data_IF_385113154317
#
_entry.id   IF_385113154317
#
_cell.length_a   1.000
_cell.length_b   1.000
_cell.length_c   1.000
_cell.angle_alpha   90.00
_cell.angle_beta   90.00
_cell.angle_gamma   90.00
#
_symmetry.space_group_name_H-M   'P 1'
#
loop_
_entity.id
_entity.type
_entity.pdbx_description
1 polymer ?
#
# COMPACT_ATOMS: atom_id res chain seq x y z
N UNK A 1 -15.49 11.52 -15.52
CA UNK A 1 -15.54 10.00 -15.49
C UNK A 1 -17.05 9.49 -15.17
N UNK A 2 -17.70 8.99 -15.50
CA UNK A 2 -19.10 8.22 -15.26
C UNK A 2 -19.46 7.69 -13.93
N UNK A 3 -20.80 8.13 -13.01
CA UNK A 3 -20.71 7.95 -12.12
C UNK A 3 -20.85 6.11 -12.34
N UNK A 4 -21.30 5.41 -13.04
CA UNK A 4 -21.49 4.41 -13.43
C UNK A 4 -19.82 3.40 -13.44
N UNK A 5 -18.69 4.08 -14.15
CA UNK A 5 -17.86 3.80 -14.06
C UNK A 5 -16.85 3.63 -12.57
N UNK A 6 -16.97 4.61 -12.17
CA UNK A 6 -16.49 4.50 -10.90
C UNK A 6 -17.30 3.90 -10.29
N UNK A 7 -18.54 3.67 -9.73
CA UNK A 7 -19.43 2.20 -9.14
C UNK A 7 -18.28 0.90 -10.02
N UNK A 8 -18.35 0.75 -11.08
CA UNK A 8 -18.07 -0.45 -11.71
C UNK A 8 -16.50 -0.83 -11.33
N UNK A 9 -15.60 0.02 -10.77
CA UNK A 9 -14.45 0.16 -10.29
C UNK A 9 -14.72 -0.39 -8.96
N UNK A 10 -15.33 0.48 -7.96
CA UNK A 10 -15.65 -0.14 -6.54
C UNK A 10 -16.18 -1.46 -6.81
N UNK A 11 -16.59 -1.76 -7.39
CA UNK A 11 -17.06 -2.82 -7.07
C UNK A 11 -16.19 -4.43 -7.83
N UNK A 12 -15.08 -4.05 -8.52
CA UNK A 12 -13.65 -4.54 -8.67
C UNK A 12 -13.28 -4.66 -7.37
N UNK A 13 -13.03 -3.66 -6.99
CA UNK A 13 -12.23 -3.36 -5.84
C UNK A 13 -13.00 -4.41 -4.40
N UNK A 14 -14.22 -3.85 -4.45
CA UNK A 14 -15.34 -5.08 -3.63
C UNK A 14 -14.36 -6.72 -4.01
N UNK A 15 -14.82 -6.98 -4.95
CA UNK A 15 -14.44 -8.72 -5.58
C UNK A 15 -12.81 -9.07 -5.04
N UNK A 16 -11.93 -7.66 -5.43
CA UNK A 16 -10.49 -7.43 -5.19
C UNK A 16 -10.24 -8.10 -3.63
N UNK A 17 -10.73 -7.06 -2.73
CA UNK A 17 -10.44 -7.08 -1.41
C UNK A 17 -11.71 -8.80 -0.82
N UNK A 18 -12.83 -9.21 -1.21
CA UNK A 18 -12.98 -10.24 -0.94
C UNK A 18 -12.24 -11.41 -1.29
N UNK A 19 -11.35 -11.60 -2.44
CA UNK A 19 -10.17 -12.67 -2.49
C UNK A 19 -8.75 -11.92 -2.38
N UNK A 20 -9.05 -11.12 -1.81
CA UNK A 20 -7.15 -11.01 -1.31
C UNK A 20 -7.31 -11.73 -0.04
N UNK A 21 -8.72 -11.91 0.99
CA UNK A 21 -8.12 -13.01 2.08
C UNK A 21 -7.61 -14.19 1.96
N UNK A 22 -8.43 -15.23 0.46
CA UNK A 22 -7.84 -16.59 0.43
C UNK A 22 -6.25 -16.20 -0.30
N UNK A 23 -5.96 -15.25 -0.86
CA UNK A 23 -5.11 -15.16 -1.59
C UNK A 23 -3.81 -14.63 -0.80
N UNK A 24 -4.07 -14.01 0.30
CA UNK A 24 -2.90 -13.54 1.19
C UNK A 24 -3.02 -15.14 2.83
N UNK A 25 -3.32 -16.11 2.39
CA UNK A 25 -3.35 -17.32 2.86
C UNK A 25 -2.38 -17.92 2.55
N UNK A 26 -2.76 -18.14 1.22
CA UNK A 26 -1.39 -18.91 0.66
C UNK A 26 -0.22 -18.40 0.77
N UNK A 27 -0.24 -17.75 1.34
CA UNK A 27 1.32 -16.94 1.51
C UNK A 27 1.89 -16.61 2.92
N UNK A 28 0.78 -17.36 3.94
CA UNK A 28 1.26 -17.83 5.32
C UNK A 28 1.21 -19.18 5.77
N UNK A 29 2.52 -19.79 6.18
CA UNK A 29 2.38 -20.83 6.78
C UNK A 29 1.19 -21.66 7.56
N UNK A 30 0.59 -22.49 7.40
CA UNK A 30 -0.03 -22.74 8.95
C UNK A 30 0.45 -23.46 9.57
N UNK A 31 0.97 -22.59 10.27
CA UNK A 31 2.25 -23.26 11.54
C UNK A 31 1.20 -23.65 13.10
N UNK A 32 0.16 -23.12 13.57
CA UNK A 32 -1.03 -23.18 14.61
C UNK A 32 -1.75 -23.15 14.53
N UNK A 33 -2.47 -23.27 13.46
CA UNK A 33 -4.32 -23.72 13.11
C UNK A 33 -4.99 -22.74 13.78
N UNK A 34 -4.97 -21.50 14.09
CA UNK A 34 -5.32 -20.07 14.77
C UNK A 34 -4.81 -19.22 14.15
N UNK A 35 -4.64 -18.80 13.30
CA UNK A 35 -4.11 -17.40 12.76
C UNK A 35 -5.07 -16.80 11.98
N UNK A 36 -5.96 -16.21 12.78
CA UNK A 36 -7.33 -14.79 13.32
C UNK A 36 -6.80 -14.31 11.39
N UNK A 37 -7.73 -14.38 10.72
CA UNK A 37 -7.80 -14.18 9.73
C UNK A 37 -8.74 -12.64 9.44
N UNK A 38 -8.50 -12.03 8.52
CA UNK A 38 -9.52 -10.42 8.76
C UNK A 38 -10.97 -11.23 7.87
N UNK A 39 -12.15 -10.31 8.43
CA UNK A 39 -13.11 -10.79 7.33
C UNK A 39 -13.34 -10.39 6.36
N UNK A 40 -13.74 -11.76 5.34
CA UNK A 40 -13.82 -11.50 4.15
C UNK A 40 -14.74 -10.18 3.61
N UNK A 41 -15.57 -9.90 4.30
CA UNK A 41 -17.07 -8.75 3.74
C UNK A 41 -16.05 -7.27 4.18
N UNK A 42 -15.46 -7.34 5.25
CA UNK A 42 -14.70 -6.35 5.99
C UNK A 42 -13.74 -6.01 4.57
N UNK A 43 -13.18 -6.62 4.23
CA UNK A 43 -12.13 -6.38 3.11
C UNK A 43 -12.59 -6.07 1.98
N UNK A 44 -13.87 -6.63 1.68
CA UNK A 44 -14.22 -6.39 0.32
C UNK A 44 -14.47 -4.90 0.28
N UNK A 45 -15.32 -4.09 1.63
CA UNK A 45 -15.75 -2.91 1.83
C UNK A 45 -14.79 -2.00 1.52
N UNK A 46 -13.44 -2.57 2.03
CA UNK A 46 -11.59 -1.90 1.84
C UNK A 46 -11.71 -1.61 0.28
N UNK A 47 -11.75 -2.73 -0.38
CA UNK A 47 -11.11 -2.53 -1.38
C UNK A 47 -12.05 -1.89 -2.51
N UNK A 48 -13.49 -1.80 -2.10
CA UNK A 48 -14.37 -0.87 -2.32
C UNK A 48 -14.47 0.81 -2.34
N UNK A 49 -13.67 0.80 -1.24
CA UNK A 49 -13.29 1.86 -0.74
C UNK A 49 -12.06 2.56 -1.23
N UNK A 50 -11.26 1.59 -1.37
CA UNK A 50 -9.65 1.68 -2.22
C UNK A 50 -9.78 2.32 -3.57
N UNK A 51 -10.44 1.14 -4.26
CA UNK A 51 -10.44 1.38 -5.46
C UNK A 51 -11.64 2.54 -5.86
N UNK A 52 -12.80 2.29 -5.05
CA UNK A 52 -13.75 3.58 -5.38
C UNK A 52 -12.77 5.48 -5.59
N UNK A 53 -12.32 5.14 -4.57
CA UNK A 53 -11.27 6.43 -3.84
C UNK A 53 -10.26 6.65 -4.74
N UNK A 54 -9.43 5.86 -5.32
CA UNK A 54 -8.59 5.90 -6.89
C UNK A 54 -9.27 6.34 -7.75
N UNK A 55 -10.29 5.62 -8.42
CA UNK A 55 -11.35 6.33 -9.22
C UNK A 55 -11.93 7.53 -9.16
N UNK A 56 -12.69 7.98 -8.13
CA UNK A 56 -12.79 9.37 -7.95
C UNK A 56 -12.33 10.26 -7.95
N UNK A 57 -10.96 10.22 -7.54
CA UNK A 57 -10.32 11.33 -7.41
C UNK A 57 -9.44 11.43 -8.54
N UNK A 58 -8.90 10.14 -9.45
CA UNK A 58 -8.13 10.55 -10.69
C UNK A 58 -8.56 10.50 -12.08
N UNK A 59 -10.05 10.03 -11.95
CA UNK A 59 -10.95 10.08 -13.35
C UNK A 59 -10.00 9.19 -14.55
N UNK A 60 -9.93 9.83 -15.58
CA UNK A 60 -9.26 9.50 -16.92
C UNK A 60 -7.68 9.19 -16.61
N UNK A 61 -7.03 9.87 -15.70
CA UNK A 61 -6.04 9.57 -15.94
C UNK A 61 -5.33 8.40 -15.80
N UNK A 62 -4.05 8.29 -16.74
CA UNK A 62 -3.53 6.79 -17.16
C UNK A 62 -3.05 6.57 -15.57
N UNK A 63 -2.19 7.24 -14.78
CA UNK A 63 -2.30 6.83 -13.56
C UNK A 63 -2.64 5.98 -12.79
N UNK A 64 -4.56 6.16 -12.96
CA UNK A 64 -5.38 4.95 -12.59
C UNK A 64 -4.79 3.73 -12.81
N UNK A 65 -4.54 3.12 -14.02
CA UNK A 65 -4.31 1.94 -14.20
C UNK A 65 -3.12 1.00 -13.73
N UNK A 66 -2.02 1.86 -13.43
CA UNK A 66 -1.40 1.72 -12.90
C UNK A 66 -1.18 1.52 -10.84
N UNK A 67 -2.05 2.04 -10.51
CA UNK A 67 -2.35 2.36 -8.94
C UNK A 67 -3.18 1.45 -8.72
N UNK A 68 -4.36 1.05 -9.74
CA UNK A 68 -5.24 -0.33 -9.22
C UNK A 68 -4.44 -1.60 -9.43
N UNK A 69 -3.39 -2.10 -9.93
CA UNK A 69 -3.11 -3.23 -9.83
C UNK A 69 -1.95 -3.19 -8.47
N UNK A 70 -1.85 -2.06 -8.22
CA UNK A 70 -0.89 -1.94 -6.53
C UNK A 70 -1.73 -1.69 -5.56
N UNK A 71 -2.85 -1.09 -5.78
CA UNK A 71 -3.91 -1.55 -4.63
C UNK A 71 -4.30 -2.50 -4.46
N UNK A 72 -4.75 -3.78 -5.71
CA UNK A 72 -5.07 -5.12 -5.49
C UNK A 72 -4.01 -6.18 -4.93
N UNK A 73 -2.73 -5.69 -5.29
CA UNK A 73 -1.90 -6.37 -4.38
C UNK A 73 -1.36 -6.13 -3.12
N UNK A 74 -1.99 -4.58 -2.98
CA UNK A 74 -1.36 -4.09 -0.98
C UNK A 74 -2.94 -4.86 -0.04
N UNK A 75 -4.01 -4.63 -1.05
CA UNK A 75 -5.01 -5.92 -0.58
C UNK A 75 -4.57 -6.91 0.67
N UNK A 76 -3.56 -7.66 -0.57
CA UNK A 76 -3.30 -9.00 -0.30
C UNK A 76 -2.24 -9.00 0.70
N UNK A 77 -1.24 -7.75 0.94
CA UNK A 77 0.24 -7.49 1.73
C UNK A 77 -0.77 -7.50 3.01
N UNK A 78 -1.93 -6.45 3.44
CA UNK A 78 -2.49 -6.14 4.22
C UNK A 78 -3.26 -7.61 4.87
N UNK A 79 -3.58 -8.37 4.31
CA UNK A 79 -4.18 -9.70 4.84
C UNK A 79 -2.82 -10.46 5.14
N UNK A 80 -1.53 -10.67 4.40
CA UNK A 80 -0.26 -11.23 5.20
C UNK A 80 0.11 -10.43 6.29
N UNK A 81 -0.03 -9.61 6.30
CA UNK A 81 0.89 -8.68 7.20
C UNK A 81 0.41 -8.89 8.85
N UNK A 82 -1.20 -8.19 8.59
CA UNK A 82 -2.14 -8.53 10.00
C UNK A 82 -2.27 -10.40 10.45
N UNK A 83 -1.73 -11.10 9.30
CA UNK A 83 -1.94 -12.61 10.00
C UNK A 83 -0.51 -12.99 10.42
N UNK A 84 0.77 -12.65 9.76
CA UNK A 84 1.79 -13.19 10.13
C UNK A 84 3.04 -12.38 10.03
N UNK A 85 2.75 -10.66 10.19
CA UNK A 85 3.72 -9.68 10.13
C UNK A 85 4.70 -10.29 9.05
N UNK A 86 4.73 -10.10 8.04
CA UNK A 86 5.23 -10.63 6.72
C UNK A 86 4.66 -9.84 5.40
N UNK A 87 5.76 -9.10 4.75
CA UNK A 87 5.36 -9.12 3.56
C UNK A 87 6.34 -9.68 2.51
N UNK A 88 5.60 -10.77 1.53
CA UNK A 88 6.43 -11.61 0.28
C UNK A 88 6.79 -10.51 -0.31
N UNK A 89 8.16 -10.95 -0.51
CA UNK A 89 8.81 -10.11 -1.54
C UNK A 89 8.73 -10.44 -3.45
N UNK A 90 7.62 -11.69 -3.48
CA UNK A 90 6.61 -11.80 -4.86
C UNK A 90 5.68 -10.70 -5.05
N UNK A 91 4.89 -10.73 -3.88
CA UNK A 91 3.86 -9.08 -3.48
C UNK A 91 4.62 -8.30 -3.80
N UNK A 92 5.32 -7.37 -3.07
CA UNK A 92 6.10 -6.44 -2.93
C UNK A 92 6.81 -6.14 -4.36
N UNK A 93 7.70 -6.67 -5.48
CA UNK A 93 7.98 -6.84 -6.69
C UNK A 93 7.15 -6.67 -7.36
N UNK A 94 5.53 -7.52 -7.28
CA UNK A 94 4.53 -6.75 -7.73
C UNK A 94 4.10 -5.36 -7.85
N UNK A 95 3.86 -4.54 -6.39
CA UNK A 95 3.74 -3.33 -6.63
C UNK A 95 4.85 -2.88 -6.74
N UNK A 96 6.06 -2.90 -6.63
CA UNK A 96 7.04 -2.32 -7.42
C UNK A 96 6.78 -2.01 -9.20
N UNK A 97 6.39 -3.31 -9.75
CA UNK A 97 6.10 -3.47 -11.24
C UNK A 97 5.23 -2.54 -11.53
N UNK A 98 3.77 -2.84 -10.88
CA UNK A 98 2.97 -2.30 -10.66
C UNK A 98 3.31 -0.70 -10.59
N UNK A 99 3.55 -0.19 -9.91
CA UNK A 99 4.16 1.46 -9.80
C UNK A 99 5.17 1.83 -10.37
N UNK A 100 6.07 0.93 -10.73
CA UNK A 100 7.19 1.56 -12.42
C UNK A 100 6.41 1.39 -13.66
N UNK A 101 5.43 0.20 -14.21
CA UNK A 101 4.98 0.16 -15.30
C UNK A 101 4.72 1.68 -15.76
N UNK A 102 3.86 2.01 -15.11
CA UNK A 102 3.04 3.50 -15.95
C UNK A 102 3.73 4.73 -15.95
N UNK A 103 5.05 4.80 -15.22
CA UNK A 103 5.79 6.00 -15.00
C UNK A 103 6.78 5.53 -16.28
N UNK A 104 7.24 4.04 -16.94
CA UNK A 104 7.66 3.69 -18.16
C UNK A 104 7.09 4.09 -19.46
N UNK A 105 6.01 3.24 -19.23
CA UNK A 105 5.32 3.63 -20.37
C UNK A 105 4.71 4.94 -20.56
N UNK A 106 4.18 6.27 -19.71
CA UNK A 106 4.07 7.32 -20.01
C UNK A 106 5.58 8.31 -20.58
N UNK A 107 6.76 7.50 -19.94
CA UNK A 107 7.77 8.19 -20.41
C UNK A 107 8.57 7.76 -22.00
N UNK A 108 7.84 6.40 -22.33
CA UNK A 108 8.09 5.72 -23.67
C UNK A 108 7.35 6.31 -24.74
N UNK A 109 6.08 6.81 -24.24
CA UNK A 109 5.14 7.58 -25.35
C UNK A 109 5.22 9.08 -24.92
N UNK A 110 5.59 9.99 -24.29
CA UNK A 110 5.46 11.52 -24.16
C UNK A 110 7.19 11.54 -24.48
N UNK A 111 8.41 11.18 -24.25
CA UNK A 111 9.77 11.30 -24.40
C UNK A 111 10.40 12.17 -23.01
N UNK A 112 9.43 12.32 -21.88
CA UNK A 112 9.52 12.81 -20.90
C UNK A 112 10.11 12.62 -19.92
N UNK A 113 11.39 12.53 -19.82
CA UNK A 113 12.59 11.77 -18.62
C UNK A 113 12.08 12.12 -17.16
N UNK A 114 11.28 13.59 -17.20
CA UNK A 114 11.31 14.41 -15.58
C UNK A 114 10.15 13.26 -14.88
N UNK A 115 9.49 12.64 -15.13
CA UNK A 115 8.35 11.82 -14.81
C UNK A 115 8.66 10.68 -13.90
N UNK A 116 9.65 9.96 -15.02
CA UNK A 116 10.69 8.64 -14.35
C UNK A 116 11.40 8.94 -13.44
N UNK A 117 12.39 10.32 -13.44
CA UNK A 117 13.38 10.59 -12.22
C UNK A 117 12.51 10.94 -11.51
N UNK A 118 11.80 11.49 -11.18
CA UNK A 118 11.08 11.93 -10.13
C UNK A 118 10.30 10.74 -9.25
N UNK A 119 9.74 9.43 -10.21
CA UNK A 119 9.50 8.42 -9.72
C UNK A 119 10.42 7.32 -9.00
N UNK A 120 12.13 7.55 -9.59
CA UNK A 120 12.78 6.96 -9.28
C UNK A 120 13.25 7.49 -7.94
N UNK A 121 13.28 8.97 -8.10
CA UNK A 121 13.71 9.56 -6.96
C UNK A 121 13.03 9.27 -5.59
N UNK A 122 11.82 9.21 -6.07
CA UNK A 122 10.70 8.92 -4.70
C UNK A 122 11.18 7.56 -3.84
N UNK A 123 11.31 6.13 -5.36
CA UNK A 123 11.49 4.91 -4.80
C UNK A 123 12.77 5.16 -3.91
N UNK A 124 13.84 5.71 -4.09
CA UNK A 124 15.35 5.61 -3.12
C UNK A 124 15.11 6.46 -2.45
N UNK A 125 14.46 7.53 -2.22
CA UNK A 125 14.10 8.42 -0.86
C UNK A 125 13.43 7.78 0.07
N UNK A 126 12.84 6.80 -0.30
CA UNK A 126 11.94 6.26 0.66
C UNK A 126 12.41 5.13 1.14
N UNK A 127 13.33 4.47 0.00
CA UNK A 127 14.45 3.09 0.58
C UNK A 127 15.19 3.75 1.67
N UNK A 128 15.89 5.01 1.14
CA UNK A 128 17.08 4.76 2.08
C UNK A 128 16.12 5.82 3.56
N UNK A 129 15.61 6.59 3.75
CA UNK A 129 14.41 6.77 4.88
C UNK A 129 14.20 5.95 5.82
N UNK A 130 13.25 5.21 5.39
CA UNK A 130 13.25 3.52 6.07
C UNK A 130 13.93 2.91 6.17
N UNK A 131 15.14 2.82 5.68
CA UNK A 131 16.15 1.71 5.93
C UNK A 131 16.56 2.29 6.95
N UNK A 132 16.80 3.61 6.60
CA UNK A 132 17.76 4.25 8.04
C UNK A 132 16.53 4.02 9.03
N UNK A 133 15.18 4.32 9.20
CA UNK A 133 14.67 3.97 10.53
C UNK A 133 14.87 2.84 10.96
N UNK A 134 14.69 1.67 10.07
CA UNK A 134 15.16 0.27 10.07
C UNK A 134 16.27 -0.21 11.18
N UNK A 135 16.84 0.86 10.88
CA UNK A 135 18.51 0.74 11.87
C UNK A 135 18.65 1.72 12.95
N UNK A 136 17.47 2.45 13.18
CA UNK A 136 17.22 2.75 14.23
C UNK A 136 17.50 1.84 15.30
N UNK A 137 17.76 1.83 16.77
CA UNK A 137 17.80 1.20 17.98
C UNK A 137 16.44 1.13 18.46
N UNK A 138 15.87 0.24 18.54
CA UNK A 138 14.27 -0.14 19.47
C UNK A 138 13.01 0.11 18.06
N UNK A 139 13.94 0.41 16.35
CA UNK A 139 13.00 0.82 15.35
C UNK A 139 12.38 -0.99 15.15
N UNK A 140 10.86 -1.36 15.62
CA UNK A 140 10.41 -2.23 15.37
C UNK A 140 9.82 -2.67 13.92
N UNK A 141 10.73 -1.96 12.82
CA UNK A 141 10.28 -1.75 11.46
C UNK A 141 10.86 -2.60 10.40
N UNK A 142 10.31 -4.07 9.82
CA UNK A 142 11.08 -4.86 9.76
C UNK A 142 11.49 -4.48 8.27
N UNK A 143 11.97 -5.37 7.71
CA UNK A 143 12.83 -5.12 6.29
C UNK A 143 11.87 -4.98 5.15
N UNK A 144 10.88 -5.61 5.02
CA UNK A 144 9.84 -5.82 4.67
C UNK A 144 9.09 -4.59 4.34
N UNK A 145 8.82 -3.63 5.33
CA UNK A 145 8.58 -2.64 5.37
C UNK A 145 9.05 -1.41 4.44
N UNK A 146 10.84 -1.65 4.58
CA UNK A 146 11.34 -0.35 3.62
C UNK A 146 11.20 -1.22 2.50
N UNK A 147 11.14 -2.33 1.79
CA UNK A 147 11.12 -2.95 0.47
C UNK A 147 9.76 -1.96 0.21
N UNK A 148 8.62 -2.48 1.38
CA UNK A 148 7.31 -1.86 0.32
C UNK A 148 7.39 -0.18 0.24
N UNK A 149 7.90 0.57 0.81
CA UNK A 149 7.99 1.78 1.10
C UNK A 149 8.61 2.29 -0.30
N UNK A 150 10.07 1.45 -0.64
CA UNK A 150 10.77 1.63 -1.77
C UNK A 150 9.79 2.15 -3.00
N UNK A 151 8.68 0.75 -2.79
CA UNK A 151 7.89 -0.06 -4.09
C UNK A 151 6.89 1.25 -4.44
N UNK A 152 6.13 1.58 -3.18
CA UNK A 152 5.38 2.78 -3.39
C UNK A 152 6.00 4.15 -3.25
N UNK A 153 7.36 4.56 -3.52
CA UNK A 153 7.82 5.40 -4.05
C UNK A 153 7.62 5.87 -5.34
N UNK A 154 7.73 4.74 -6.23
CA UNK A 154 7.98 4.61 -7.94
C UNK A 154 6.05 5.34 -8.07
N UNK A 155 5.17 4.97 -7.36
CA UNK A 155 3.71 5.45 -8.05
C UNK A 155 3.46 6.83 -7.44
N UNK A 156 4.02 6.84 -5.70
CA UNK A 156 4.19 8.20 -5.75
C UNK A 156 5.00 9.49 -6.18
N UNK A 157 6.25 8.93 -6.46
CA UNK A 157 7.21 9.68 -6.84
C UNK A 157 6.64 10.63 -8.34
N UNK A 158 6.19 9.54 -9.42
CA UNK A 158 5.41 9.56 -10.56
C UNK A 158 4.19 10.76 -10.15
N UNK A 159 3.32 10.69 -9.28
CA UNK A 159 2.26 11.42 -9.29
C UNK A 159 2.86 12.98 -8.64
N UNK A 160 4.13 12.98 -7.96
CA UNK A 160 5.07 14.20 -7.84
C UNK A 160 5.61 14.45 -5.83
N UNK A 161 5.68 15.65 -6.03
CA UNK A 161 6.69 15.42 -4.61
C UNK A 161 5.59 15.85 -3.82
N UNK A 162 3.88 16.37 -3.62
CA UNK A 162 3.33 16.40 -3.24
C UNK A 162 3.31 15.13 -2.74
N UNK A 163 2.57 14.47 -3.63
CA UNK A 163 1.89 12.95 -2.75
C UNK A 163 3.39 12.07 -2.15
N UNK A 164 4.00 12.34 -2.93
CA UNK A 164 5.42 11.58 -2.20
C UNK A 164 5.52 11.93 -0.70
N UNK A 165 5.45 13.18 -0.58
CA UNK A 165 5.59 13.95 1.12
C UNK A 165 4.50 13.60 1.68
N UNK A 166 3.38 12.98 1.37
CA UNK A 166 2.27 12.62 2.30
C UNK A 166 2.23 11.38 2.16
N UNK A 167 3.25 10.48 1.21
CA UNK A 167 3.04 8.82 1.76
C UNK A 167 4.13 8.72 2.30
N UNK A 168 5.11 9.44 2.67
CA UNK A 168 5.88 9.43 3.74
C UNK A 168 5.49 9.44 5.17
N UNK A 169 4.83 10.27 5.26
CA UNK A 169 4.36 11.12 6.38
C UNK A 169 3.18 10.51 6.83
N UNK A 170 2.27 10.39 6.15
CA UNK A 170 0.94 9.36 6.85
C UNK A 170 0.83 8.40 7.32
N UNK A 171 1.91 6.88 6.93
CA UNK A 171 1.83 6.05 7.55
C UNK A 171 2.47 5.95 9.26
N UNK A 172 3.23 6.85 9.48
CA UNK A 172 3.58 7.43 10.96
C UNK A 172 2.37 7.93 11.68
N UNK A 173 1.83 8.17 11.17
CA UNK A 173 0.44 9.20 11.68
C UNK A 173 -0.54 7.84 11.82
N UNK A 174 -1.11 7.29 10.68
CA UNK A 174 -1.69 5.83 11.20
C UNK A 174 -1.51 4.81 11.38
N UNK A 175 -0.15 4.61 11.64
CA UNK A 175 0.32 3.53 12.29
C UNK A 175 0.02 4.10 14.33
N UNK A 176 0.64 5.46 14.47
CA UNK A 176 0.44 5.37 15.83
C UNK A 176 -0.65 5.80 16.19
N UNK A 177 -1.59 6.28 15.01
CA UNK A 177 -3.15 6.64 15.79
C UNK A 177 -3.31 4.72 16.23
N UNK A 178 -2.86 4.36 15.20
CA UNK A 178 -3.86 2.33 15.42
C UNK A 178 -3.23 2.51 16.63
N UNK A 179 -1.96 2.10 16.77
CA UNK A 179 -1.34 1.51 18.19
C UNK A 179 -2.00 2.55 19.63
N UNK A 180 -2.15 3.63 19.38
CA UNK A 180 -2.58 4.15 20.49
C UNK A 180 -3.48 3.69 20.92
N UNK A 181 -4.46 3.53 19.91
CA UNK A 181 -6.12 2.88 19.87
C UNK A 181 -6.14 1.43 20.57
N UNK A 182 -5.38 1.08 19.85
CA UNK A 182 -5.24 -0.52 20.55
C UNK A 182 -4.59 -0.74 22.12
N UNK A 183 -4.05 0.69 22.49
CA UNK A 183 -3.08 0.22 23.82
C UNK A 183 -4.41 0.77 24.74
N UNK A 184 -5.25 1.61 24.37
CA UNK A 184 -6.26 2.31 25.18
C UNK A 184 -7.42 1.57 24.97
N UNK A 185 -7.69 0.52 24.32
CA UNK A 185 -8.70 -0.51 24.19
C UNK A 185 -8.21 -1.66 24.80
N UNK A 186 -6.93 -1.95 25.54
CA UNK A 186 -5.93 -2.77 26.19
C UNK A 186 -6.02 -3.92 25.75
N UNK A 187 -5.75 -3.59 23.69
CA UNK A 187 -5.68 -5.24 23.29
C UNK A 187 -4.21 -5.36 22.78
N UNK A 188 -3.56 -4.38 22.58
CA UNK A 188 -2.15 -4.95 23.04
C UNK A 188 -0.90 -3.95 24.17
N UNK A 189 0.07 -4.44 24.51
CA UNK A 189 0.96 -4.16 25.08
C UNK A 189 1.72 -3.13 24.79
N UNK A 190 2.91 -2.68 25.66
CA UNK A 190 3.87 -1.39 24.44
C UNK A 190 4.90 -2.15 23.67
N UNK A 191 4.95 -3.87 24.22
CA UNK A 191 6.61 -5.01 23.58
C UNK A 191 5.64 -5.64 22.65
N UNK A 192 4.47 -5.24 22.29
CA UNK A 192 3.56 -6.09 21.40
C UNK A 192 3.83 -5.85 20.16
N UNK A 193 4.42 -6.57 19.38
CA UNK A 193 4.79 -6.14 17.54
C UNK A 193 3.45 -5.74 16.91
N UNK A 194 3.24 -5.09 16.33
CA UNK A 194 1.80 -3.93 15.23
C UNK A 194 2.29 -4.44 13.81
N UNK A 195 1.58 -4.76 13.19
CA UNK A 195 1.79 -4.35 11.56
C UNK A 195 1.91 -3.16 11.19
N UNK A 196 3.01 -2.96 9.99
CA UNK A 196 3.19 -1.81 9.56
C UNK A 196 2.62 -1.65 8.43
N UNK A 197 2.42 -2.35 7.74
CA UNK A 197 2.20 -2.58 5.97
C UNK A 197 0.45 -1.86 6.33
N UNK A 198 -0.38 -2.39 6.40
CA UNK A 198 -1.53 -1.35 6.11
C UNK A 198 -1.63 0.29 6.58
N UNK A 199 -0.80 0.54 7.17
CA UNK A 199 -0.14 1.87 7.05
C UNK A 199 0.55 2.13 6.56
N UNK A 200 1.56 2.06 5.40
CA UNK A 200 2.06 2.04 4.95
C UNK A 200 1.43 2.31 3.30
N UNK A 201 0.21 1.41 3.21
CA UNK A 201 -0.51 0.95 1.91
C UNK A 201 -1.42 2.52 2.15
N UNK A 202 -1.94 2.75 3.62
CA UNK A 202 -3.03 3.51 3.40
C UNK A 202 -2.92 4.84 3.14
N UNK A 203 -1.17 5.27 3.77
CA UNK A 203 -0.67 6.20 3.42
C UNK A 203 -0.51 7.00 2.49
N UNK A 204 -0.14 5.79 1.68
CA UNK A 204 0.07 6.14 0.21
C UNK A 204 -1.22 5.56 -0.82
N UNK A 205 -2.07 5.30 -0.51
CA UNK A 205 -3.34 5.40 -0.98
C UNK A 205 -4.13 6.42 -0.84
N UNK A 206 -3.97 7.23 0.50
CA UNK A 206 -4.61 8.87 1.00
C UNK A 206 -3.87 9.61 0.00
N UNK A 207 -2.45 9.59 -0.15
CA UNK A 207 -1.54 10.47 -0.61
C UNK A 207 -1.61 10.51 -1.99
N UNK A 208 -2.15 9.07 -2.83
CA UNK A 208 -2.74 9.03 -3.78
C UNK A 208 -3.89 9.65 -4.55
N UNK A 209 -4.74 9.79 -3.52
CA UNK A 209 -6.43 10.49 -3.33
C UNK A 209 -6.15 11.85 -3.16
N UNK A 210 -5.05 12.53 -2.30
CA UNK A 210 -5.31 13.66 -2.21
C UNK A 210 -3.89 14.83 -2.82
N UNK A 211 -3.04 14.30 -3.27
CA UNK A 211 -2.08 14.55 -3.94
C UNK A 211 -2.30 14.78 -5.38
#
# INVERSE_FOLDING_TARGET
>A
MSALLVTGIALLGAAAGWAAVPAGRSFVPDTDGRVRTPNRSVLALVGAVVFGGLAAARGADPALAALLPVAATGLVLVVTDLTALRLPDPLVGLVALGGGLGPAAATATTGEPRHLAVAVAGATLSFIGYALLALLPRARLGFGDVKLAAALGLPLGWLGWPALRLGLILPHVLAGVTVLVLLAAGRVRRDTPVPFGPALLGGAWLAAVLG
#
